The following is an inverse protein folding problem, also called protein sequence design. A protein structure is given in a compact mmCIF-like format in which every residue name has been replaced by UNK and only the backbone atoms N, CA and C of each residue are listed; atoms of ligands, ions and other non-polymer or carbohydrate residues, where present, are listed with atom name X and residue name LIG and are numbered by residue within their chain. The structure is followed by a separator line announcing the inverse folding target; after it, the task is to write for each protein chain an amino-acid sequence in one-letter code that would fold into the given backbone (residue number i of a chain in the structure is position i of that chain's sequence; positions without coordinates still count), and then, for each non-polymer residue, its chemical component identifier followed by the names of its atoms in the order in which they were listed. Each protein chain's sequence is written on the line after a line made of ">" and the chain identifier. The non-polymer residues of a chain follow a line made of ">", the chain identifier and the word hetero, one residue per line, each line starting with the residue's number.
data_IF_848900550048
#
_entry.id   IF_848900550048
#
_cell.length_a   1.000
_cell.length_b   1.000
_cell.length_c   1.000
_cell.angle_alpha   90.00
_cell.angle_beta   90.00
_cell.angle_gamma   90.00
#
_symmetry.space_group_name_H-M   'P 1'
#
loop_
_entity.id
_entity.type
_entity.pdbx_description
1 polymer ?
#
# COMPACT_ATOMS: atom_id res chain seq x y z
N UNK A 1 29.19 7.48 11.40
CA UNK A 1 28.75 6.39 10.89
C UNK A 1 26.95 6.11 11.32
N UNK A 2 26.33 6.96 10.50
CA UNK A 2 25.00 6.80 10.41
C UNK A 2 24.99 4.98 10.13
N UNK A 3 23.99 4.31 10.95
CA UNK A 3 23.44 2.48 11.04
C UNK A 3 22.68 2.89 10.05
N UNK A 4 22.84 2.23 8.80
CA UNK A 4 21.78 1.27 8.33
C UNK A 4 20.30 1.07 8.80
N UNK A 5 19.45 1.64 8.92
CA UNK A 5 18.36 1.22 9.47
C UNK A 5 17.75 0.54 8.57
N UNK A 6 17.59 -0.81 8.70
CA UNK A 6 16.91 -2.08 8.25
C UNK A 6 15.90 -1.97 7.69
N UNK A 7 15.03 -1.89 6.53
CA UNK A 7 13.74 -2.04 6.58
C UNK A 7 13.21 -3.12 7.57
N UNK A 8 12.18 -2.33 8.41
CA UNK A 8 11.33 -2.63 9.26
C UNK A 8 9.92 -3.02 8.83
N UNK A 9 9.94 -4.76 8.86
CA UNK A 9 8.49 -5.10 7.95
C UNK A 9 8.03 -6.15 8.75
N UNK A 10 6.94 -5.60 9.03
CA UNK A 10 5.78 -6.72 10.25
C UNK A 10 4.56 -6.90 8.99
N UNK A 11 3.97 -8.19 9.30
CA UNK A 11 3.03 -8.71 8.88
C UNK A 11 2.04 -9.49 9.81
N UNK A 12 0.50 -9.25 10.13
CA UNK A 12 -0.69 -9.85 10.38
C UNK A 12 -1.33 -10.40 10.35
N UNK A 13 -1.99 -11.75 10.83
CA UNK A 13 -3.42 -12.68 9.75
C UNK A 13 -3.96 -11.55 10.59
N UNK A 14 -5.26 -11.11 10.14
CA UNK A 14 -6.95 -10.71 10.24
C UNK A 14 -7.44 -11.22 11.33
N UNK A 15 -8.53 -9.98 11.51
CA UNK A 15 -9.31 -11.32 12.91
C UNK A 15 -10.30 -12.36 11.76
N UNK A 16 -11.13 -13.12 12.54
CA UNK A 16 -12.12 -14.14 12.05
C UNK A 16 -12.99 -13.38 10.95
N UNK A 17 -13.47 -12.32 10.89
CA UNK A 17 -14.30 -11.57 10.05
C UNK A 17 -13.85 -11.11 8.44
N UNK A 18 -12.43 -11.48 8.80
CA UNK A 18 -11.35 -10.62 7.47
C UNK A 18 -10.64 -11.77 7.18
N UNK A 19 -10.69 -12.78 7.65
CA UNK A 19 -10.02 -14.63 7.48
C UNK A 19 -10.50 -15.15 6.27
N UNK A 20 -11.60 -14.71 5.26
CA UNK A 20 -11.73 -15.06 4.18
C UNK A 20 -11.42 -14.65 3.32
N UNK A 21 -11.38 -13.05 3.22
CA UNK A 21 -10.69 -11.86 2.25
C UNK A 21 -9.54 -11.44 2.02
N UNK A 22 -8.81 -11.53 3.91
CA UNK A 22 -7.95 -11.15 3.47
C UNK A 22 -6.68 -11.84 3.96
N UNK A 23 -5.13 -11.68 3.54
CA UNK A 23 -4.63 -12.76 3.59
C UNK A 23 -3.59 -12.29 4.94
N UNK A 24 -3.07 -11.18 4.38
CA UNK A 24 -2.38 -10.80 6.10
C UNK A 24 -2.69 -8.89 5.58
N UNK A 25 -2.18 -8.07 6.81
CA UNK A 25 -2.23 -6.66 6.83
C UNK A 25 -0.78 -6.53 7.38
N UNK A 26 -0.19 -5.51 6.98
CA UNK A 26 1.60 -5.24 6.78
C UNK A 26 1.63 -4.17 6.97
N UNK A 27 2.76 -3.70 7.77
CA UNK A 27 3.22 -2.37 7.88
C UNK A 27 4.52 -2.29 7.44
N UNK A 28 5.12 -1.21 6.61
CA UNK A 28 6.63 -1.30 6.77
C UNK A 28 6.71 0.34 6.88
N UNK A 29 7.87 0.56 7.80
CA UNK A 29 8.86 1.62 8.33
C UNK A 29 10.22 1.49 7.39
N UNK A 30 10.62 2.26 6.59
CA UNK A 30 12.23 2.21 6.18
C UNK A 30 13.02 3.36 6.52
N UNK A 31 13.88 3.69 6.31
CA UNK A 31 14.48 4.57 6.41
C UNK A 31 15.23 5.39 5.07
N UNK A 32 14.72 6.56 5.12
CA UNK A 32 15.71 6.60 3.28
C UNK A 32 16.63 6.41 3.26
N UNK A 33 16.91 5.96 2.54
CA UNK A 33 17.98 5.22 1.81
C UNK A 33 19.17 5.95 0.64
N UNK A 34 20.42 5.64 0.35
CA UNK A 34 21.27 6.37 -0.84
C UNK A 34 20.68 6.14 -2.31
N UNK A 35 20.00 5.09 -2.38
CA UNK A 35 19.17 4.66 -3.66
C UNK A 35 17.95 5.21 -3.88
N UNK A 36 18.03 5.99 -5.31
CA UNK A 36 16.64 6.91 -5.50
C UNK A 36 15.30 6.32 -6.00
N UNK A 37 15.53 5.09 -6.31
CA UNK A 37 14.44 4.15 -7.06
C UNK A 37 15.07 2.56 -6.48
N UNK A 38 13.66 1.79 -6.48
CA UNK A 38 13.63 0.65 -5.80
C UNK A 38 12.42 -0.36 -6.72
N UNK A 39 12.81 -1.66 -7.29
CA UNK A 39 11.52 -2.63 -8.00
C UNK A 39 11.34 -3.64 -6.74
N UNK A 40 8.91 -3.16 -6.77
CA UNK A 40 8.29 -3.87 -5.74
C UNK A 40 8.08 -4.97 -7.17
N UNK A 41 8.63 -6.06 -7.11
CA UNK A 41 8.44 -7.52 -7.25
C UNK A 41 6.58 -7.83 -7.00
N UNK A 42 6.02 -8.29 -8.22
CA UNK A 42 4.67 -8.32 -8.33
C UNK A 42 4.86 -10.03 -7.01
N UNK A 43 3.63 -9.82 -6.26
CA UNK A 43 3.27 -10.52 -5.24
C UNK A 43 2.40 -11.73 -5.99
N UNK A 44 1.46 -11.22 -7.09
CA UNK A 44 0.31 -12.26 -7.80
C UNK A 44 -0.72 -11.71 -7.19
N UNK A 45 -0.56 -10.92 -5.73
CA UNK A 45 -1.80 -10.45 -5.39
C UNK A 45 -2.15 -9.67 -5.16
N UNK A 46 -3.48 -8.66 -5.34
CA UNK A 46 -4.06 -7.71 -5.37
C UNK A 46 -3.74 -7.10 -3.74
N UNK A 47 -3.31 -5.76 -3.30
CA UNK A 47 -3.18 -5.25 -2.73
C UNK A 47 -3.70 -3.89 -2.25
N UNK A 48 -4.38 -3.29 -0.68
CA UNK A 48 -4.50 -2.05 -1.00
C UNK A 48 -3.30 -1.49 0.26
N UNK A 49 -2.71 -0.58 -0.24
CA UNK A 49 -1.52 0.65 -0.41
C UNK A 49 -2.06 1.52 0.53
N UNK A 50 -1.65 2.29 1.55
CA UNK A 50 -1.90 3.41 2.49
C UNK A 50 -0.50 4.45 2.61
N UNK A 51 -0.73 5.05 2.16
CA UNK A 51 0.88 5.95 2.37
C UNK A 51 0.74 6.55 3.77
N UNK A 52 1.76 6.86 4.57
CA UNK A 52 1.34 7.05 6.30
C UNK A 52 2.04 8.33 6.00
N UNK A 53 2.87 8.57 5.30
CA UNK A 53 4.20 9.92 5.47
C UNK A 53 3.68 10.61 4.33
N UNK A 54 3.21 10.79 3.18
CA UNK A 54 2.50 11.92 2.22
C UNK A 54 1.61 10.84 1.16
N UNK A 55 0.13 12.26 1.59
CA UNK A 55 -0.98 11.18 0.98
C UNK A 55 -0.77 11.16 -0.61
N UNK A 56 0.10 10.75 -1.01
CA UNK A 56 0.74 10.35 -2.34
C UNK A 56 0.90 9.69 -2.64
N UNK A 57 1.05 8.82 -3.69
CA UNK A 57 1.81 7.68 -4.24
C UNK A 57 2.54 7.80 -5.98
N UNK A 58 3.39 7.45 -6.05
CA UNK A 58 4.68 7.68 -6.79
C UNK A 58 5.08 6.43 -7.60
N UNK A 59 5.12 6.14 -8.78
CA UNK A 59 5.56 5.09 -9.24
C UNK A 59 6.41 5.38 -10.95
N UNK A 60 6.99 4.96 -11.44
CA UNK A 60 8.09 5.30 -12.50
C UNK A 60 8.10 4.26 -13.62
N UNK A 61 7.89 4.83 -14.92
CA UNK A 61 8.28 4.08 -16.08
C UNK A 61 9.16 5.19 -16.76
N UNK A 62 10.80 4.61 -16.21
CA UNK A 62 11.88 5.70 -17.50
C UNK A 62 12.09 6.46 -16.25
N UNK A 63 11.81 7.67 -16.93
CA UNK A 63 12.21 9.47 -16.35
C UNK A 63 10.72 9.51 -16.04
N UNK A 64 9.60 9.36 -16.48
CA UNK A 64 8.37 9.51 -16.31
C UNK A 64 7.53 9.25 -14.76
N UNK A 65 7.74 10.21 -14.05
CA UNK A 65 6.64 10.20 -12.70
C UNK A 65 4.83 9.85 -13.05
N UNK A 66 4.21 8.97 -12.65
CA UNK A 66 3.12 9.06 -12.44
C UNK A 66 2.88 9.01 -10.96
N UNK A 67 2.18 9.90 -10.29
CA UNK A 67 1.23 10.53 -9.35
C UNK A 67 -0.21 9.70 -9.12
N UNK A 68 -0.05 9.41 -7.87
CA UNK A 68 -1.84 8.92 -7.25
C UNK A 68 -1.88 9.36 -6.01
N UNK A 69 -3.11 9.14 -5.78
CA UNK A 69 -3.40 9.14 -4.36
C UNK A 69 -2.44 8.52 -3.04
N UNK A 70 -2.85 8.67 -1.82
CA UNK A 70 -2.03 8.33 -0.81
C UNK A 70 -2.88 6.73 -0.78
N UNK A 71 -3.67 5.99 -1.38
CA UNK A 71 -4.47 5.38 -0.91
C UNK A 71 -5.11 5.05 -1.75
N UNK A 72 -4.44 3.50 -2.49
CA UNK A 72 -4.65 2.90 -3.76
C UNK A 72 -4.56 1.40 -3.46
N UNK A 73 -5.60 0.67 -4.27
CA UNK A 73 -5.65 -0.83 -4.58
C UNK A 73 -5.16 -1.27 -6.05
N UNK A 74 -4.06 -2.11 -6.02
CA UNK A 74 -3.50 -2.65 -6.95
C UNK A 74 -3.97 -3.78 -7.47
N UNK A 75 -3.98 -4.32 -8.30
CA UNK A 75 -4.71 -5.33 -8.75
C UNK A 75 -3.21 -6.40 -8.94
N UNK A 76 -3.59 -7.82 -9.59
CA UNK A 76 -2.73 -8.63 -9.53
C UNK A 76 -1.57 -8.97 -11.04
N UNK A 77 -0.38 -8.48 -10.44
CA UNK A 77 0.62 -8.20 -11.38
C UNK A 77 2.09 -9.15 -12.02
N UNK A 78 2.19 -9.01 -13.30
CA UNK A 78 3.12 -9.76 -13.65
C UNK A 78 4.41 -9.33 -13.87
N UNK A 79 4.27 -7.67 -14.01
CA UNK A 79 5.70 -6.98 -13.74
C UNK A 79 5.97 -6.07 -12.24
N UNK A 80 7.12 -6.12 -12.43
CA UNK A 80 7.79 -4.99 -11.24
C UNK A 80 7.27 -3.78 -11.52
N UNK A 81 6.56 -2.99 -10.60
CA UNK A 81 6.69 -1.60 -10.48
C UNK A 81 7.89 -0.87 -10.03
N UNK A 82 8.00 0.07 -10.62
CA UNK A 82 9.55 1.26 -9.69
C UNK A 82 8.85 2.18 -9.01
N UNK A 83 9.40 2.45 -8.00
CA UNK A 83 8.62 2.98 -6.73
C UNK A 83 10.32 4.05 -6.60
N UNK A 84 10.32 5.22 -5.33
CA UNK A 84 11.34 5.72 -5.09
C UNK A 84 11.24 5.26 -3.59
N UNK A 85 12.17 5.66 -2.97
CA UNK A 85 12.40 4.84 -1.40
C UNK A 85 11.64 5.65 -0.77
N UNK A 86 10.78 6.43 -0.58
CA UNK A 86 10.04 7.76 0.40
C UNK A 86 8.87 6.65 0.27
N UNK A 87 8.09 6.42 -0.74
CA UNK A 87 7.43 5.33 -0.62
C UNK A 87 6.74 4.24 0.08
N UNK A 88 8.10 3.69 0.89
CA UNK A 88 8.28 2.75 2.15
C UNK A 88 8.92 3.26 3.07
N UNK A 89 8.90 4.54 3.41
CA UNK A 89 9.07 5.49 5.07
C UNK A 89 8.25 4.77 5.34
N UNK A 90 6.57 5.53 6.00
CA UNK A 90 5.75 4.89 6.63
C UNK A 90 4.54 4.32 5.69
N UNK A 91 4.31 3.04 5.41
CA UNK A 91 3.66 2.51 4.71
C UNK A 91 3.01 1.32 5.41
N UNK A 92 1.38 1.41 4.84
CA UNK A 92 0.54 -0.05 5.27
C UNK A 92 0.07 -0.29 4.40
N UNK A 93 -0.29 -1.66 4.79
CA UNK A 93 -1.21 -1.98 3.26
C UNK A 93 -1.97 -3.60 3.88
N UNK A 94 -2.81 -4.10 3.12
CA UNK A 94 -3.47 -5.08 3.41
C UNK A 94 -3.29 -5.78 1.69
N UNK A 95 -2.88 -7.27 2.17
CA UNK A 95 -2.63 -8.24 0.72
C UNK A 95 -4.35 -9.06 1.03
N UNK A 96 -4.79 -8.88 0.24
CA UNK A 96 -6.31 -9.78 -0.51
C UNK A 96 -5.46 -11.11 -0.93
N UNK A 97 -6.53 -12.14 -0.44
CA UNK A 97 -6.81 -13.75 -1.23
C UNK A 97 -7.80 -13.29 -2.02
N UNK A 98 -7.12 -14.65 -3.25
CA UNK A 98 -8.15 -14.18 -4.25
C UNK A 98 -9.29 -14.20 -4.37
N UNK A 99 -10.44 -13.09 -4.84
CA UNK A 99 -11.58 -12.94 -4.97
C UNK A 99 -12.02 -11.86 -4.26
N UNK A 100 -10.67 -11.94 -2.68
CA UNK A 100 -11.20 -11.11 -1.63
C UNK A 100 -11.82 -9.80 -2.03
N UNK A 101 -10.93 -8.99 -2.85
CA UNK A 101 -11.47 -7.44 -3.30
C UNK A 101 -12.62 -7.49 -3.32
N UNK A 102 -14.09 -8.08 -4.15
CA UNK A 102 -14.82 -7.58 -4.51
C UNK A 102 -15.63 -7.22 -2.86
N UNK A 103 -15.79 -7.72 -1.89
CA UNK A 103 -16.35 -8.07 -0.74
C UNK A 103 -16.00 -5.96 -0.71
N UNK A 104 -15.16 -5.34 -0.97
CA UNK A 104 -14.53 -4.37 -0.44
C UNK A 104 -14.71 -3.38 -1.14
N UNK A 105 -14.54 -3.39 -2.73
CA UNK A 105 -14.94 -2.56 -3.78
C UNK A 105 -15.97 -2.44 -4.55
N UNK A 106 -16.47 -4.09 -4.71
CA UNK A 106 -17.74 -4.11 -5.43
C UNK A 106 -17.34 -3.70 -7.03
N UNK A 107 -16.12 -3.93 -7.56
CA UNK A 107 -15.50 -4.25 -9.21
C UNK A 107 -15.10 -5.77 -9.19
N UNK A 108 -15.34 -6.31 -10.37
CA UNK A 108 -14.44 -7.28 -10.85
C UNK A 108 -13.05 -6.85 -10.96
N UNK A 109 -12.09 -7.89 -10.41
CA UNK A 109 -10.93 -7.91 -10.08
C UNK A 109 -9.80 -7.49 -11.49
N UNK A 110 -10.27 -7.81 -12.45
CA UNK A 110 -9.83 -7.48 -13.55
C UNK A 110 -9.80 -5.90 -13.83
N UNK A 111 -10.64 -4.76 -13.46
CA UNK A 111 -10.88 -3.71 -13.23
C UNK A 111 -9.77 -2.97 -12.42
N UNK A 112 -8.99 -3.77 -11.71
CA UNK A 112 -8.02 -3.19 -10.50
C UNK A 112 -6.44 -3.46 -11.09
N UNK A 113 -5.96 -1.71 -11.68
CA UNK A 113 -4.92 -1.99 -12.79
C UNK A 113 -3.48 -2.27 -12.39
N UNK A 114 -2.51 -2.09 -12.69
CA UNK A 114 -1.59 -2.17 -12.20
C UNK A 114 -0.51 -1.07 -11.56
N UNK A 115 -1.09 0.48 -12.27
CA UNK A 115 -0.42 1.35 -11.39
C UNK A 115 -1.78 1.90 -10.27
N UNK A 116 -2.21 0.95 -9.87
CA UNK A 116 -3.09 1.14 -8.66
C UNK A 116 -4.54 2.07 -8.81
N UNK A 117 -5.66 1.54 -8.29
CA UNK A 117 -7.10 2.64 -8.51
C UNK A 117 -6.93 3.44 -7.35
N UNK A 118 -7.59 4.67 -7.43
CA UNK A 118 -7.56 5.62 -6.16
C UNK A 118 -8.70 4.92 -5.52
N UNK A 119 -8.72 4.42 -4.33
CA UNK A 119 -9.56 4.30 -3.49
C UNK A 119 -10.93 4.61 -3.43
N UNK A 120 -10.59 6.65 -3.40
CA UNK A 120 -12.05 7.21 -3.42
C UNK A 120 -12.47 7.36 -4.30
N UNK A 121 -11.97 6.88 -5.61
CA UNK A 121 -13.02 6.43 -6.92
C UNK A 121 -14.50 5.28 -6.53
N UNK A 122 -13.73 4.64 -5.37
CA UNK A 122 -14.37 3.46 -5.34
C UNK A 122 -15.25 3.68 -3.39
N UNK A 123 -14.99 4.33 -2.68
CA UNK A 123 -15.47 4.52 -1.41
C UNK A 123 -15.58 6.03 -1.19
N UNK A 124 -15.00 7.25 -1.79
CA UNK A 124 -15.42 8.57 -1.24
C UNK A 124 -14.44 8.74 -0.78
N UNK A 125 -13.98 10.10 -1.38
CA UNK A 125 -12.59 10.76 -0.50
C UNK A 125 -13.07 10.76 1.16
N UNK A 126 -14.48 10.48 1.46
CA UNK A 126 -14.24 10.90 2.94
C UNK A 126 -14.25 9.36 3.57
N UNK A 127 -14.77 8.82 2.92
CA UNK A 127 -13.51 7.29 3.66
C UNK A 127 -12.35 7.18 4.33
N UNK A 128 -11.91 7.41 3.10
CA UNK A 128 -10.52 7.61 2.56
C UNK A 128 -9.86 8.17 3.55
N UNK A 129 -10.00 9.23 3.75
CA UNK A 129 -9.47 10.27 4.47
C UNK A 129 -9.98 9.83 6.20
N UNK A 130 -11.40 9.41 6.76
CA UNK A 130 -11.18 8.67 7.67
C UNK A 130 -10.39 7.54 7.94
N UNK A 131 -10.13 6.39 7.57
CA UNK A 131 -9.28 5.45 6.94
C UNK A 131 -7.64 6.04 6.98
N UNK A 132 -7.51 6.94 6.31
CA UNK A 132 -6.04 7.35 6.73
C UNK A 132 -5.39 7.90 8.09
N UNK A 133 -6.87 8.84 8.22
CA UNK A 133 -6.83 9.37 9.70
C UNK A 133 -6.64 8.50 11.25
N UNK A 134 -7.49 7.66 10.88
CA UNK A 134 -7.39 6.20 11.79
C UNK A 134 -6.07 5.78 12.35
N UNK A 135 -5.22 5.09 10.96
CA UNK A 135 -4.35 4.65 11.01
C UNK A 135 -3.15 5.11 11.32
N UNK A 136 -2.86 6.64 10.86
CA UNK A 136 -2.12 7.63 11.74
C UNK A 136 -2.38 8.08 13.14
N UNK A 137 -3.44 7.86 13.55
CA UNK A 137 -3.70 7.98 15.15
C UNK A 137 -3.38 6.44 15.77
N UNK A 138 -3.39 5.48 15.08
CA UNK A 138 -3.14 4.31 15.81
C UNK A 138 -1.51 3.88 15.68
N UNK A 139 -0.45 4.39 14.64
CA UNK A 139 0.73 4.55 14.20
C UNK A 139 1.55 5.30 15.67
N UNK A 140 1.15 6.36 15.54
CA UNK A 140 1.29 7.57 16.74
C UNK A 140 0.97 6.68 17.84
N UNK A 141 0.09 5.93 18.39
CA UNK A 141 -0.09 5.18 19.70
C UNK A 141 0.61 4.21 19.90
N UNK A 142 1.27 3.35 19.06
CA UNK A 142 1.85 2.36 19.22
C UNK A 142 3.68 2.92 19.35
N UNK A 143 3.39 3.84 18.75
CA UNK A 143 5.20 5.11 19.02
C UNK A 143 5.24 5.10 20.51
N UNK A 144 4.85 5.16 21.34
CA UNK A 144 4.59 5.87 22.84
C UNK A 144 4.54 4.91 23.72
#
# INVERSE_FOLDING_TARGET
>A
MAGERAMDFESRRPGRELAEFVECVWVCSNAPGPWRLERVLPSGRAQLVVNLKEDETRSYVGERVERGPGTVVSGMETRFEVIDSAEQEEVAGVVFRPGGTLAFFGVPADLLGAAGVAVEDLWGARAVGGLRARLLEAEGAERR
#
